data_IF_681326687446
#
_entry.id   IF_681326687446
#
_cell.length_a   1.000
_cell.length_b   1.000
_cell.length_c   1.000
_cell.angle_alpha   90.00
_cell.angle_beta   90.00
_cell.angle_gamma   90.00
#
_symmetry.space_group_name_H-M   'P 1'
#
loop_
_entity.id
_entity.type
_entity.pdbx_description
1 polymer ?
#
# COMPACT_ATOMS: atom_id res chain seq x y z
N UNK A 1 18.54 -32.09 11.82
CA UNK A 1 18.10 -31.08 11.85
C UNK A 1 16.45 -30.09 11.29
N UNK A 2 15.61 -29.99 11.89
CA UNK A 2 14.89 -29.36 10.86
C UNK A 2 14.81 -28.30 10.01
N UNK A 3 14.72 -28.51 8.98
CA UNK A 3 14.52 -27.20 7.90
C UNK A 3 13.09 -26.42 8.50
N UNK A 4 13.75 -25.45 9.14
CA UNK A 4 12.45 -24.21 9.43
C UNK A 4 11.91 -23.57 8.13
N UNK A 5 10.59 -23.43 7.91
CA UNK A 5 10.05 -22.97 6.66
C UNK A 5 10.65 -21.32 6.68
N UNK A 6 10.02 -20.52 6.09
CA UNK A 6 10.28 -18.89 6.35
C UNK A 6 9.36 -18.94 6.07
N UNK A 7 8.95 -18.21 7.54
CA UNK A 7 7.62 -17.68 7.84
C UNK A 7 7.23 -15.80 7.72
N UNK A 8 6.76 -15.52 7.43
CA UNK A 8 6.33 -13.83 7.73
C UNK A 8 4.67 -13.81 8.26
N UNK A 9 4.84 -12.71 8.91
CA UNK A 9 3.47 -12.48 9.69
C UNK A 9 2.66 -11.81 8.88
N UNK A 10 1.58 -11.62 8.02
CA UNK A 10 0.59 -10.89 7.30
C UNK A 10 -0.33 -10.30 7.70
N UNK A 11 0.10 -9.08 7.77
CA UNK A 11 -1.21 -8.13 8.57
C UNK A 11 -2.57 -8.35 7.89
N UNK A 12 -3.02 -8.55 6.34
CA UNK A 12 -4.22 -9.34 5.70
C UNK A 12 -4.61 -9.98 6.73
N UNK A 13 -4.21 -11.32 6.68
CA UNK A 13 -4.65 -12.55 7.74
C UNK A 13 -4.31 -12.70 9.29
N UNK A 14 -4.02 -11.62 9.48
CA UNK A 14 -3.05 -11.48 10.83
C UNK A 14 -3.02 -12.89 11.84
N UNK A 15 -1.90 -13.50 10.65
CA UNK A 15 -1.17 -15.10 11.27
C UNK A 15 0.15 -14.88 10.15
N UNK A 16 1.44 -15.54 11.38
CA UNK A 16 2.11 -16.19 10.37
C UNK A 16 1.90 -17.78 9.20
N UNK A 17 2.26 -16.68 8.16
CA UNK A 17 2.54 -17.52 7.05
C UNK A 17 3.61 -18.21 6.49
N UNK A 18 3.66 -19.13 5.49
CA UNK A 18 4.78 -19.72 5.02
C UNK A 18 4.97 -19.08 3.70
N UNK A 19 6.21 -18.42 3.33
CA UNK A 19 6.48 -17.60 2.33
C UNK A 19 6.45 -18.35 0.68
N UNK A 20 5.82 -18.28 -0.09
CA UNK A 20 6.21 -18.59 -1.29
C UNK A 20 6.10 -17.54 -1.65
N UNK A 21 7.09 -17.06 -2.96
CA UNK A 21 7.87 -16.33 -4.44
C UNK A 21 6.67 -16.86 -5.26
N UNK A 22 5.85 -15.46 -5.46
CA UNK A 22 5.14 -15.58 -6.79
C UNK A 22 6.01 -15.63 -7.84
N UNK A 23 6.90 -16.00 -8.34
CA UNK A 23 8.28 -16.24 -9.15
C UNK A 23 9.30 -17.08 -8.08
N UNK A 24 9.38 -18.66 -8.70
CA UNK A 24 10.63 -19.53 -8.22
C UNK A 24 11.67 -18.55 -8.31
N UNK A 25 12.64 -18.56 -7.23
CA UNK A 25 13.89 -17.89 -7.41
C UNK A 25 14.06 -16.11 -7.50
N UNK A 26 12.69 -15.75 -7.30
CA UNK A 26 12.79 -14.32 -7.23
C UNK A 26 11.73 -13.64 -6.07
N UNK A 27 12.25 -12.58 -5.79
CA UNK A 27 11.05 -11.40 -4.69
C UNK A 27 11.51 -10.50 -5.19
N UNK A 28 10.24 -9.68 -4.96
CA UNK A 28 9.98 -8.58 -4.78
C UNK A 28 9.60 -8.21 -3.46
N UNK A 29 10.00 -6.99 -3.41
CA UNK A 29 9.69 -6.11 -2.00
C UNK A 29 9.70 -4.62 -2.22
N UNK A 30 8.26 -3.99 -2.18
CA UNK A 30 8.60 -2.91 -1.85
C UNK A 30 8.20 -2.66 -0.25
N UNK A 31 8.88 -1.10 0.00
CA UNK A 31 8.88 -0.54 1.18
C UNK A 31 8.55 0.99 0.99
N UNK A 32 7.47 1.71 1.53
CA UNK A 32 7.52 3.07 1.51
C UNK A 32 8.61 3.55 2.00
N UNK A 33 9.19 4.86 1.41
CA UNK A 33 10.17 5.64 1.66
C UNK A 33 9.72 6.74 2.71
N UNK A 34 10.80 7.48 2.79
CA UNK A 34 10.55 8.95 3.67
C UNK A 34 10.28 10.35 2.39
N UNK A 35 9.03 10.69 3.47
CA UNK A 35 8.94 11.88 2.99
C UNK A 35 10.07 12.76 2.79
N UNK A 36 10.91 13.47 2.10
CA UNK A 36 12.13 14.55 2.16
C UNK A 36 11.92 15.68 2.91
N UNK A 37 10.82 16.20 3.53
CA UNK A 37 10.60 17.55 3.99
C UNK A 37 11.29 17.77 5.38
N UNK A 38 11.86 17.22 6.12
CA UNK A 38 12.28 17.26 6.93
C UNK A 38 13.76 16.23 7.25
N UNK A 39 14.40 16.36 8.38
CA UNK A 39 15.24 14.95 8.89
C UNK A 39 14.87 14.06 9.36
N UNK A 40 15.46 13.15 8.95
CA UNK A 40 15.02 11.57 9.36
C UNK A 40 15.75 11.55 10.56
N UNK A 41 14.22 11.11 11.51
CA UNK A 41 14.57 10.40 12.67
C UNK A 41 14.42 9.08 13.23
N UNK A 42 15.07 8.54 14.56
CA UNK A 42 14.94 7.30 14.62
C UNK A 42 14.09 5.94 13.68
N UNK A 43 13.18 6.80 14.25
CA UNK A 43 11.59 5.85 13.77
C UNK A 43 11.70 5.20 12.33
N UNK A 44 12.88 5.94 10.96
CA UNK A 44 13.12 5.94 9.80
C UNK A 44 14.27 5.05 9.63
N UNK A 45 15.01 5.33 10.40
CA UNK A 45 16.40 4.01 11.12
C UNK A 45 16.05 3.05 11.04
N UNK A 46 14.80 2.76 11.67
CA UNK A 46 14.57 1.48 12.44
C UNK A 46 13.55 0.91 11.35
N UNK A 47 12.46 1.29 10.64
CA UNK A 47 11.71 0.78 9.57
C UNK A 47 12.88 -0.32 8.49
N UNK A 48 13.85 0.98 7.87
CA UNK A 48 14.63 0.46 6.96
C UNK A 48 15.89 -0.87 7.23
N UNK A 49 16.40 -0.41 8.67
CA UNK A 49 17.09 -1.84 9.14
C UNK A 49 16.43 -2.81 9.05
N UNK A 50 15.11 -2.97 9.78
CA UNK A 50 14.11 -4.50 9.40
C UNK A 50 14.31 -5.00 8.31
N UNK A 51 14.11 -3.78 7.22
CA UNK A 51 13.72 -4.53 5.87
C UNK A 51 15.11 -4.71 5.28
N UNK A 52 16.38 -3.95 5.48
CA UNK A 52 17.32 -4.55 5.39
C UNK A 52 18.32 -5.36 5.49
N UNK A 53 17.26 -6.01 6.76
CA UNK A 53 18.27 -7.20 7.26
C UNK A 53 17.26 -8.50 7.13
N UNK A 54 15.94 -7.96 6.51
CA UNK A 54 15.12 -8.87 5.79
C UNK A 54 16.00 -9.28 4.37
N UNK A 55 16.13 -8.40 3.86
CA UNK A 55 16.78 -8.24 2.65
C UNK A 55 18.24 -9.14 2.49
N UNK A 56 19.04 -9.12 3.05
CA UNK A 56 19.81 -9.93 3.41
C UNK A 56 19.59 -11.23 3.59
N UNK A 57 18.48 -11.23 4.77
CA UNK A 57 18.94 -12.94 4.91
C UNK A 57 17.59 -13.69 3.94
N UNK A 58 17.51 -12.99 3.22
CA UNK A 58 16.52 -13.69 2.24
C UNK A 58 17.53 -14.51 0.75
N UNK A 59 16.85 -16.12 0.98
CA UNK A 59 17.45 -16.83 0.38
C UNK A 59 17.54 -17.09 -1.30
N UNK A 60 17.24 -15.52 -2.01
CA UNK A 60 17.50 -15.54 -3.47
C UNK A 60 17.42 -13.79 -3.86
N UNK A 61 17.63 -13.74 -4.95
CA UNK A 61 18.62 -12.63 -5.08
C UNK A 61 17.12 -11.45 -5.21
N UNK A 62 17.16 -10.25 -4.70
CA UNK A 62 15.97 -9.49 -4.99
C UNK A 62 16.26 -8.72 -6.45
N UNK A 63 15.16 -8.59 -7.50
CA UNK A 63 15.43 -7.76 -8.74
C UNK A 63 15.10 -6.20 -8.19
N UNK A 64 16.03 -5.83 -8.46
CA UNK A 64 16.26 -4.44 -8.00
C UNK A 64 15.53 -3.46 -9.62
N UNK A 65 14.91 -2.49 -9.55
CA UNK A 65 14.52 -2.24 -10.56
C UNK A 65 14.14 -0.78 -9.97
N UNK A 66 14.66 0.29 -9.91
CA UNK A 66 14.53 1.39 -9.73
C UNK A 66 14.05 2.52 -10.63
N UNK A 67 13.12 2.50 -11.13
CA UNK A 67 12.34 2.62 -12.57
C UNK A 67 10.96 2.95 -13.01
N UNK A 68 10.00 4.63 -13.31
CA UNK A 68 8.99 5.04 -13.45
C UNK A 68 8.33 5.19 -12.80
N UNK A 69 7.73 5.98 -11.90
CA UNK A 69 6.60 6.32 -11.37
C UNK A 69 5.78 6.67 -11.82
N UNK A 70 6.04 7.78 -12.50
CA UNK A 70 5.37 9.28 -13.70
C UNK A 70 4.29 8.38 -14.44
N UNK A 71 4.74 7.57 -14.93
CA UNK A 71 4.24 6.48 -16.33
C UNK A 71 2.85 5.54 -15.63
N UNK A 72 3.26 5.65 -14.52
CA UNK A 72 2.33 4.33 -13.55
C UNK A 72 1.43 4.99 -13.06
N UNK A 73 1.34 6.33 -12.23
CA UNK A 73 0.17 6.79 -11.99
C UNK A 73 -0.77 7.47 -13.13
N UNK A 74 -0.71 7.49 -14.21
CA UNK A 74 -1.44 7.65 -15.04
C UNK A 74 -2.04 6.65 -16.04
N UNK A 75 -1.44 5.74 -15.78
CA UNK A 75 -2.08 4.33 -16.36
C UNK A 75 -3.00 3.82 -15.24
N UNK A 76 -2.87 3.92 -13.61
CA UNK A 76 -3.64 3.57 -12.98
C UNK A 76 -4.56 4.40 -12.66
N UNK A 77 -4.73 5.74 -12.56
CA UNK A 77 -5.93 6.80 -13.03
C UNK A 77 -6.87 6.56 -14.19
N UNK A 78 -6.11 6.20 -15.30
CA UNK A 78 -7.28 5.75 -16.61
C UNK A 78 -7.75 3.96 -15.86
N UNK A 79 -6.82 3.16 -15.08
CA UNK A 79 -7.79 2.03 -14.66
C UNK A 79 -8.71 2.14 -13.60
N UNK A 80 -8.69 3.50 -13.14
CA UNK A 80 -9.49 3.42 -11.41
C UNK A 80 -10.27 4.22 -12.73
N UNK A 81 -10.56 5.34 -13.69
CA UNK A 81 -11.68 5.45 -14.03
C UNK A 81 -12.58 4.85 -15.01
N UNK A 82 -11.70 3.82 -15.92
CA UNK A 82 -12.44 2.90 -16.53
C UNK A 82 -13.37 2.12 -15.96
N UNK A 83 -12.29 1.45 -14.48
CA UNK A 83 -13.59 0.86 -13.57
C UNK A 83 -14.28 1.03 -12.31
N UNK A 84 -14.71 2.74 -12.89
CA UNK A 84 -15.58 3.37 -12.28
C UNK A 84 -15.15 3.70 -11.11
N UNK A 85 -14.06 3.29 -10.70
CA UNK A 85 -13.63 3.73 -9.17
C UNK A 85 -12.84 5.01 -8.61
N UNK A 86 -12.72 5.88 -9.64
CA UNK A 86 -12.38 7.09 -9.34
C UNK A 86 -13.32 8.36 -9.95
N UNK A 87 -13.33 9.84 -9.64
CA UNK A 87 -14.33 10.81 -10.30
C UNK A 87 -13.50 12.15 -9.70
N UNK A 88 -13.77 13.12 -11.09
CA UNK A 88 -13.29 13.95 -11.03
C UNK A 88 -14.06 15.47 -9.79
N UNK A 89 -13.79 15.88 -9.21
CA UNK A 89 -14.63 17.26 -8.46
C UNK A 89 -13.51 18.38 -8.20
N UNK A 90 -13.78 19.87 -7.78
CA UNK A 90 -13.12 20.69 -7.73
C UNK A 90 -12.10 20.96 -8.56
N UNK A 91 -11.17 20.46 -9.71
CA UNK A 91 -10.31 20.33 -10.26
C UNK A 91 -9.68 19.07 -9.89
N UNK A 92 -9.51 18.21 -9.02
CA UNK A 92 -8.91 17.20 -8.66
C UNK A 92 -9.45 15.97 -8.98
N UNK A 93 -9.01 14.32 -8.88
CA UNK A 93 -9.14 13.50 -9.25
C UNK A 93 -9.51 12.38 -7.68
N UNK A 94 -10.46 12.04 -7.59
CA UNK A 94 -10.23 11.57 -6.36
C UNK A 94 -11.22 9.91 -6.76
N UNK A 95 -10.42 9.07 -5.73
CA UNK A 95 -10.97 7.54 -5.41
C UNK A 95 -12.38 7.26 -4.84
N UNK A 96 -13.28 6.54 -5.16
CA UNK A 96 -14.78 6.11 -4.87
C UNK A 96 -13.83 4.84 -3.84
N UNK A 97 -14.25 5.19 -2.40
CA UNK A 97 -14.27 4.38 -1.08
C UNK A 97 -15.11 3.48 -1.30
N UNK A 98 -16.45 3.66 -1.39
CA UNK A 98 -17.96 2.98 -1.48
C UNK A 98 -17.92 1.86 -2.78
N UNK A 99 -17.46 2.14 -3.79
CA UNK A 99 -16.96 1.39 -5.05
C UNK A 99 -16.11 0.60 -4.65
N UNK A 100 -15.14 0.35 -4.04
CA UNK A 100 -14.33 -0.80 -3.66
C UNK A 100 -14.50 -1.36 -2.35
N UNK A 101 -15.45 -2.37 -2.71
CA UNK A 101 -15.94 -3.19 -1.64
C UNK A 101 -14.40 -3.86 -0.61
N UNK A 102 -13.35 -3.87 -1.13
CA UNK A 102 -12.16 -4.29 -0.27
C UNK A 102 -12.02 -3.32 0.35
N UNK A 103 -12.21 -2.22 0.73
CA UNK A 103 -11.23 -1.25 1.49
C UNK A 103 -12.03 -1.08 3.31
N UNK A 104 -10.75 -0.69 3.63
CA UNK A 104 -10.43 -1.30 5.27
C UNK A 104 -10.42 -2.43 5.24
N UNK A 105 -10.24 -3.65 4.29
CA UNK A 105 -9.46 -4.99 4.72
C UNK A 105 -8.32 -5.27 5.40
N UNK A 106 -7.88 -4.73 5.06
CA UNK A 106 -6.51 -4.36 5.48
C UNK A 106 -6.26 -4.14 6.77
N UNK A 107 -7.00 -2.74 7.52
CA UNK A 107 -6.87 -2.48 8.52
C UNK A 107 -7.52 -3.17 9.56
N UNK A 108 -8.59 -3.50 8.87
CA UNK A 108 -10.05 -4.43 9.90
C UNK A 108 -10.97 -3.44 10.39
N UNK A 109 -10.68 -1.80 9.73
CA UNK A 109 -11.79 -1.43 9.89
C UNK A 109 -12.69 -0.62 8.72
N UNK A 110 -13.92 -0.62 9.56
CA UNK A 110 -14.94 0.31 8.63
C UNK A 110 -14.84 1.72 8.44
N UNK A 111 -15.02 1.78 6.94
CA UNK A 111 -15.17 2.88 6.18
C UNK A 111 -16.12 4.12 7.15
N UNK A 112 -16.81 3.94 7.75
CA UNK A 112 -17.18 4.81 8.79
C UNK A 112 -16.41 5.38 9.71
N UNK A 113 -15.67 4.86 10.68
CA UNK A 113 -15.21 5.04 11.06
C UNK A 113 -13.65 5.53 11.31
N UNK A 114 -12.97 5.52 9.92
CA UNK A 114 -11.95 6.22 8.83
C UNK A 114 -12.78 7.75 8.48
N UNK A 115 -13.75 7.66 8.20
CA UNK A 115 -14.27 8.70 7.99
C UNK A 115 -14.18 9.87 8.87
N UNK A 116 -14.59 9.24 10.06
CA UNK A 116 -14.84 9.84 11.70
C UNK A 116 -13.30 9.92 11.87
N UNK A 117 -12.22 9.85 11.93
CA UNK A 117 -10.95 9.72 11.68
C UNK A 117 -9.94 10.58 11.29
N UNK A 118 -10.29 10.86 9.72
CA UNK A 118 -9.62 12.04 9.08
C UNK A 118 -10.06 13.11 9.49
N UNK A 119 -9.22 14.09 9.67
CA UNK A 119 -9.59 15.34 10.28
C UNK A 119 -10.33 16.30 9.49
N UNK A 120 -11.66 16.07 9.18
CA UNK A 120 -12.24 17.00 8.75
C UNK A 120 -12.36 17.29 7.16
N UNK A 121 -11.41 16.94 6.62
CA UNK A 121 -10.81 17.13 4.89
C UNK A 121 -11.99 16.58 3.45
N UNK A 122 -12.48 15.25 4.28
CA UNK A 122 -12.97 14.23 3.63
C UNK A 122 -14.95 14.09 3.81
N UNK A 123 -15.62 14.94 4.46
CA UNK A 123 -16.92 15.22 4.31
C UNK A 123 -17.77 15.93 3.81
N UNK A 124 -17.24 16.76 2.78
CA UNK A 124 -18.25 18.21 2.04
C UNK A 124 -18.22 17.58 0.83
N UNK A 125 -17.57 16.73 -0.05
CA UNK A 125 -17.46 16.08 -1.35
C UNK A 125 -18.90 15.78 -1.86
N UNK A 126 -19.41 14.54 -0.98
CA UNK A 126 -20.30 13.81 -1.12
C UNK A 126 -22.16 14.45 -1.75
N UNK A 127 -21.97 15.57 -1.32
CA UNK A 127 -23.38 15.97 -1.17
C UNK A 127 -23.45 16.76 -2.92
N UNK A 128 -22.91 16.90 -3.60
CA UNK A 128 -23.27 17.15 -4.83
C UNK A 128 -23.15 16.08 -6.17
N UNK A 129 -24.21 15.67 -6.32
CA UNK A 129 -24.36 14.29 -7.24
C UNK A 129 -26.04 14.27 -7.13
N UNK A 130 -26.68 14.77 -7.20
CA UNK A 130 -28.34 15.07 -7.40
C UNK A 130 -28.41 15.59 -8.49
N UNK A 131 -28.90 15.19 -9.82
CA UNK A 131 -29.54 15.58 -10.82
C UNK A 131 -29.38 14.36 -12.06
#
# INVERSE_FOLDING_TARGET
MAIREFQLYNSMSKQKEIFVPKEPGKVGMYMCGVTAYDLSHIGHARAYIVFDVLHSLWPVRLNGGLGMYLEFDLVLAGRLYKNDCAYAADGDVYFSDDKFLAYGRLSGRKLEDDRAGGGGRAQDSCKAGGN
#
